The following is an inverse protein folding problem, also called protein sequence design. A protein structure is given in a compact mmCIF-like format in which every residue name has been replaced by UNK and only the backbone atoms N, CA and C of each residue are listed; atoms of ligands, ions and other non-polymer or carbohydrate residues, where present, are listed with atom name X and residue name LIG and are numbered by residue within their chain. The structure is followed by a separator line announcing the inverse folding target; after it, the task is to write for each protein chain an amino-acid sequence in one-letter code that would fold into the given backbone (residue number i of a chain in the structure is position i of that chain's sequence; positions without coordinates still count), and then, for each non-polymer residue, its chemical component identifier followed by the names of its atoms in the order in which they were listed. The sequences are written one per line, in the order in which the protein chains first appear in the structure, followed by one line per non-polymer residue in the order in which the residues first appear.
data_IF_695763359127
#
_entry.id   IF_695763359127
#
_cell.length_a   1.000
_cell.length_b   1.000
_cell.length_c   1.000
_cell.angle_alpha   90.00
_cell.angle_beta   90.00
_cell.angle_gamma   90.00
#
_symmetry.space_group_name_H-M   'P 1'
#
loop_
_entity.id
_entity.type
_entity.pdbx_description
1 polymer ?
#
# COMPACT_ATOMS: atom_id res chain seq x y z
N UNK A 1 -59.39 -0.95 6.58
CA UNK A 1 -58.38 -0.76 7.46
C UNK A 1 -57.49 -1.15 6.98
N UNK A 2 -56.38 -0.82 6.62
CA UNK A 2 -54.99 -1.61 6.11
C UNK A 2 -53.77 -0.97 6.41
N UNK A 3 -52.98 -1.39 7.91
CA UNK A 3 -51.94 -0.56 8.26
C UNK A 3 -50.52 -1.19 7.20
N UNK A 4 -49.47 -0.24 6.56
CA UNK A 4 -48.53 -1.02 5.95
C UNK A 4 -47.15 -1.42 6.86
N UNK A 5 -46.70 -2.22 6.47
CA UNK A 5 -45.41 -2.79 7.78
C UNK A 5 -44.66 -1.80 7.87
N UNK A 6 -44.05 -1.97 8.87
CA UNK A 6 -42.79 -0.75 9.52
C UNK A 6 -41.90 -1.60 8.54
N UNK A 7 -41.28 -0.68 7.80
CA UNK A 7 -39.85 -0.80 7.46
C UNK A 7 -38.63 -0.95 8.67
N UNK A 8 -38.28 -1.90 9.15
CA UNK A 8 -36.99 -1.94 9.62
C UNK A 8 -35.61 -1.38 8.85
N UNK A 9 -35.58 -0.46 9.48
CA UNK A 9 -34.31 0.22 8.64
C UNK A 9 -33.28 -0.64 9.38
N UNK A 10 -32.67 -1.26 8.25
CA UNK A 10 -31.17 -1.79 8.41
C UNK A 10 -30.21 -0.61 8.57
N UNK A 11 -30.04 -0.32 9.88
CA UNK A 11 -29.17 0.59 9.61
C UNK A 11 -27.48 -0.02 9.68
N UNK A 12 -26.97 0.21 8.59
CA UNK A 12 -25.75 -0.11 8.42
C UNK A 12 -24.55 0.05 9.48
N UNK A 13 -24.38 -0.91 10.02
CA UNK A 13 -23.26 -0.96 11.15
C UNK A 13 -22.13 -0.82 10.55
N UNK A 14 -21.71 0.67 10.23
CA UNK A 14 -20.10 0.88 10.16
C UNK A 14 -19.65 0.49 11.61
N UNK A 15 -18.87 -1.07 11.43
CA UNK A 15 -17.67 -1.03 12.35
C UNK A 15 -16.85 0.19 12.86
N UNK A 16 -17.51 1.03 13.49
CA UNK A 16 -16.75 2.00 14.08
C UNK A 16 -16.28 1.16 15.33
N UNK A 17 -15.16 1.48 15.03
CA UNK A 17 -13.74 0.59 16.02
C UNK A 17 -13.70 1.62 17.48
N UNK A 18 -14.45 1.62 17.85
CA UNK A 18 -14.62 2.41 19.58
C UNK A 18 -13.44 2.66 19.75
N UNK A 19 -12.95 4.13 19.98
CA UNK A 19 -11.90 4.64 20.72
C UNK A 19 -11.38 4.22 21.97
N UNK A 20 -10.39 3.04 21.93
CA UNK A 20 -9.72 2.61 22.88
C UNK A 20 -8.91 1.52 22.24
N UNK A 21 -7.64 1.69 22.44
CA UNK A 21 -6.65 0.91 22.30
C UNK A 21 -6.71 -0.38 22.03
N UNK A 22 -7.34 -0.35 20.99
CA UNK A 22 -7.65 -2.08 19.91
C UNK A 22 -6.42 -2.28 19.13
N UNK A 23 -5.31 -3.29 18.91
CA UNK A 23 -4.52 -2.84 17.55
C UNK A 23 -5.10 -3.16 16.71
N UNK A 24 -4.73 -2.82 15.54
CA UNK A 24 -4.98 -3.21 14.09
C UNK A 24 -5.66 -4.94 13.95
N UNK A 25 -6.73 -5.79 13.58
CA UNK A 25 -6.65 -7.55 13.44
C UNK A 25 -5.52 -8.17 12.78
N UNK A 26 -4.31 -7.11 12.18
CA UNK A 26 -3.16 -7.81 11.55
C UNK A 26 -1.82 -7.30 12.29
N UNK A 27 -1.98 -6.51 13.54
CA UNK A 27 -1.04 -5.95 14.39
C UNK A 27 -0.03 -7.20 14.63
N UNK A 28 1.25 -7.44 14.44
CA UNK A 28 2.46 -8.76 15.04
C UNK A 28 2.06 -8.54 16.55
N UNK A 29 1.75 -7.42 17.05
CA UNK A 29 1.76 -7.75 18.17
C UNK A 29 0.36 -8.37 19.07
N UNK A 30 -0.07 -9.06 18.27
CA UNK A 30 -0.98 -10.14 18.50
C UNK A 30 -1.01 -11.57 18.20
N UNK A 31 -0.63 -12.13 19.47
CA UNK A 31 -0.44 -13.92 19.41
C UNK A 31 -1.61 -14.75 18.55
N UNK A 32 -2.85 -13.86 18.45
CA UNK A 32 -4.46 -14.79 18.41
C UNK A 32 -4.82 -13.52 16.93
N UNK A 33 -5.69 -14.41 15.96
CA UNK A 33 -6.15 -13.68 14.93
C UNK A 33 -7.63 -13.28 15.66
N UNK A 34 -8.27 -12.80 14.92
CA UNK A 34 -9.65 -11.86 14.97
C UNK A 34 -10.64 -12.95 15.77
N UNK A 35 -10.64 -14.63 15.79
CA UNK A 35 -11.45 -15.75 16.31
C UNK A 35 -10.27 -16.57 16.86
N UNK A 36 -9.66 -15.79 17.50
CA UNK A 36 -8.83 -16.39 18.54
C UNK A 36 -8.11 -17.64 18.34
N UNK A 37 -7.96 -17.79 17.08
CA UNK A 37 -7.10 -18.87 16.24
C UNK A 37 -5.52 -18.57 16.73
N UNK A 38 -4.46 -19.34 17.22
CA UNK A 38 -2.92 -18.64 17.56
C UNK A 38 -2.46 -18.86 15.82
N UNK A 39 -1.85 -17.66 15.79
CA UNK A 39 -1.17 -17.08 14.65
C UNK A 39 0.42 -18.63 14.65
N UNK A 40 0.92 -18.40 13.37
CA UNK A 40 2.22 -19.06 13.34
C UNK A 40 3.22 -17.85 13.72
N UNK A 41 4.00 -18.68 14.60
CA UNK A 41 5.42 -18.20 15.25
C UNK A 41 6.14 -18.33 14.25
N UNK A 42 5.97 -19.05 13.53
CA UNK A 42 7.38 -19.58 12.70
C UNK A 42 7.77 -18.39 11.35
N UNK A 43 8.71 -18.00 11.22
CA UNK A 43 9.60 -17.29 10.53
C UNK A 43 10.25 -18.50 9.09
N UNK A 44 9.40 -19.46 8.99
CA UNK A 44 9.49 -20.41 7.90
C UNK A 44 8.66 -20.40 6.87
N UNK A 45 7.46 -19.85 7.00
CA UNK A 45 6.00 -19.65 6.21
C UNK A 45 5.93 -18.48 5.61
N UNK A 46 6.62 -17.85 4.72
CA UNK A 46 6.69 -17.07 3.70
C UNK A 46 5.08 -17.17 3.22
N UNK A 47 4.36 -17.23 3.76
CA UNK A 47 2.69 -17.05 3.08
C UNK A 47 1.72 -16.42 3.80
N UNK A 48 0.57 -16.08 3.12
CA UNK A 48 -0.29 -15.17 4.11
C UNK A 48 -0.82 -16.05 5.25
N UNK A 49 -0.79 -15.32 6.23
CA UNK A 49 -1.85 -15.64 7.51
C UNK A 49 -3.28 -15.19 7.26
N UNK A 50 -3.93 -15.91 7.89
CA UNK A 50 -5.43 -15.89 8.29
C UNK A 50 -5.84 -14.93 9.41
N UNK A 51 -6.05 -13.13 9.34
CA UNK A 51 -6.49 -12.20 10.50
C UNK A 51 -8.36 -12.26 10.23
N UNK A 52 -9.17 -12.99 9.48
CA UNK A 52 -10.49 -12.50 9.30
C UNK A 52 -10.59 -13.33 8.35
N UNK A 53 -11.10 -14.71 8.89
CA UNK A 53 -11.47 -15.76 7.97
C UNK A 53 -12.37 -15.71 6.69
N UNK A 54 -12.17 -16.16 5.68
CA UNK A 54 -12.68 -15.59 4.29
C UNK A 54 -12.69 -14.21 4.31
N UNK A 55 -12.33 -13.32 4.55
CA UNK A 55 -12.31 -11.76 4.60
C UNK A 55 -10.82 -11.33 4.35
N UNK A 56 -9.89 -11.20 5.59
CA UNK A 56 -8.59 -10.78 5.43
C UNK A 56 -7.51 -12.23 5.49
N UNK A 57 -6.72 -11.58 5.00
CA UNK A 57 -5.50 -12.61 5.14
C UNK A 57 -3.92 -11.33 5.19
N UNK A 58 -3.00 -11.01 5.89
CA UNK A 58 -1.77 -10.73 5.88
C UNK A 58 -0.67 -11.52 5.29
N UNK A 59 0.75 -10.66 4.41
CA UNK A 59 1.63 -11.34 4.17
C UNK A 59 2.77 -10.33 4.51
N UNK A 60 3.86 -10.51 5.28
CA UNK A 60 5.07 -9.93 5.80
C UNK A 60 5.97 -10.02 5.23
N UNK A 61 7.14 -8.97 4.97
CA UNK A 61 8.67 -8.95 4.59
C UNK A 61 9.26 -9.68 5.85
N UNK A 62 10.41 -9.43 5.51
CA UNK A 62 11.35 -10.00 6.47
C UNK A 62 11.53 -9.21 7.57
N UNK A 63 11.45 -9.01 9.20
CA UNK A 63 11.44 -7.72 10.15
C UNK A 63 12.98 -7.22 10.03
N UNK A 64 13.04 -5.91 9.98
CA UNK A 64 14.29 -5.18 10.18
C UNK A 64 14.31 -4.34 11.26
N UNK A 65 15.46 -4.58 11.93
CA UNK A 65 15.38 -3.29 13.07
C UNK A 65 16.48 -2.21 12.41
N UNK A 66 15.64 -1.35 12.76
CA UNK A 66 15.45 0.58 12.99
C UNK A 66 16.11 1.24 14.05
N UNK A 67 17.26 1.44 13.80
CA UNK A 67 18.02 2.02 15.00
C UNK A 67 16.74 3.17 15.61
N UNK A 68 17.00 2.91 16.70
CA UNK A 68 16.16 4.21 17.78
C UNK A 68 16.82 5.82 16.90
N UNK A 69 16.65 6.37 16.34
CA UNK A 69 17.03 8.05 15.71
C UNK A 69 17.27 8.31 16.91
N UNK A 70 18.52 8.52 17.83
CA UNK A 70 19.38 8.77 18.94
C UNK A 70 19.31 10.45 17.99
N UNK A 71 18.37 11.28 18.49
CA UNK A 71 18.14 12.71 18.54
C UNK A 71 17.64 13.12 17.56
N UNK A 72 16.40 12.82 16.78
CA UNK A 72 15.59 13.33 15.62
C UNK A 72 14.39 13.52 16.24
N UNK A 73 13.97 14.84 16.47
CA UNK A 73 13.10 15.49 17.05
C UNK A 73 11.97 15.13 15.90
N UNK A 74 10.26 14.92 16.26
CA UNK A 74 9.12 14.76 15.72
C UNK A 74 9.00 15.62 14.52
N UNK A 75 10.46 16.03 13.51
CA UNK A 75 10.10 17.05 12.75
C UNK A 75 9.95 16.68 11.36
N UNK A 76 10.33 15.11 11.09
CA UNK A 76 9.58 14.50 9.94
C UNK A 76 8.28 14.98 9.85
N UNK A 77 7.48 15.09 10.87
CA UNK A 77 5.83 15.39 11.04
C UNK A 77 5.97 16.71 10.69
N UNK A 78 6.95 17.47 11.13
CA UNK A 78 6.90 18.71 11.31
C UNK A 78 7.47 19.73 10.01
N UNK A 79 8.22 18.68 9.59
CA UNK A 79 9.03 18.80 8.35
C UNK A 79 7.93 20.00 7.23
N UNK A 80 7.62 20.75 6.79
CA UNK A 80 6.40 20.88 5.56
C UNK A 80 6.65 20.61 4.41
N UNK A 81 6.71 19.16 4.12
CA UNK A 81 6.78 18.52 3.28
C UNK A 81 5.66 17.99 3.00
N UNK A 82 5.38 18.55 1.49
CA UNK A 82 3.73 18.79 0.68
C UNK A 82 3.45 16.71 0.44
N UNK A 83 4.46 15.75 0.49
CA UNK A 83 4.58 14.48 -0.33
C UNK A 83 5.24 13.51 0.54
N UNK A 84 4.79 12.38 0.63
CA UNK A 84 5.37 11.08 0.96
C UNK A 84 7.05 11.07 0.59
N UNK A 85 7.50 10.20 1.37
CA UNK A 85 9.19 9.99 1.03
C UNK A 85 9.47 9.01 -0.13
N UNK A 86 10.26 9.85 -0.82
CA UNK A 86 10.48 9.24 -3.17
C UNK A 86 10.19 8.13 -2.77
N UNK A 87 11.51 7.63 -1.30
CA UNK A 87 11.74 6.20 -1.42
C UNK A 87 10.51 5.47 -1.40
N UNK A 88 9.64 5.96 -0.67
CA UNK A 88 8.14 5.01 -0.17
C UNK A 88 7.00 5.27 -1.60
N UNK A 89 7.41 5.95 -2.03
CA UNK A 89 6.28 6.38 -3.50
C UNK A 89 7.25 5.06 -4.66
N UNK A 90 8.58 5.11 -4.34
CA UNK A 90 9.31 4.57 -5.71
C UNK A 90 8.90 2.55 -5.34
N UNK A 91 8.75 2.31 -4.09
CA UNK A 91 8.39 1.12 -3.14
C UNK A 91 7.02 1.16 -3.76
N UNK A 92 5.97 1.74 -3.89
CA UNK A 92 5.11 1.85 -3.88
C UNK A 92 4.50 1.50 -5.60
N UNK A 93 5.09 2.20 -6.26
CA UNK A 93 5.02 1.50 -7.67
C UNK A 93 5.85 0.36 -7.65
N UNK A 94 6.50 -0.17 -7.18
CA UNK A 94 7.21 -1.36 -7.58
C UNK A 94 5.81 -2.92 -7.10
N UNK A 95 5.22 -1.97 -6.04
CA UNK A 95 4.48 -3.41 -5.95
C UNK A 95 3.29 -3.56 -6.83
N UNK A 96 3.13 -1.54 -7.41
CA UNK A 96 1.98 -1.73 -8.39
C UNK A 96 2.70 -2.60 -9.70
N UNK A 97 4.13 -3.00 -9.99
CA UNK A 97 4.07 -3.69 -10.95
C UNK A 97 4.19 -5.54 -10.64
N UNK A 98 4.58 -5.31 -9.06
CA UNK A 98 4.35 -6.92 -8.84
C UNK A 98 2.53 -7.21 -8.78
N UNK A 99 2.10 -6.53 -8.73
CA UNK A 99 0.51 -6.48 -8.74
C UNK A 99 -0.17 -6.97 -10.32
N UNK A 100 0.45 -5.97 -11.03
CA UNK A 100 0.62 -6.29 -13.03
C UNK A 100 0.84 -7.72 -13.13
N UNK A 101 1.75 -8.45 -12.71
CA UNK A 101 2.23 -9.62 -13.53
C UNK A 101 2.64 -10.76 -12.41
N UNK A 102 1.92 -11.06 -11.56
CA UNK A 102 2.15 -11.98 -10.40
C UNK A 102 0.70 -11.88 -9.65
N UNK A 103 -0.08 -13.43 -9.86
CA UNK A 103 -1.22 -13.29 -9.10
C UNK A 103 -0.95 -12.94 -7.17
N UNK A 104 -1.55 -12.55 -6.40
CA UNK A 104 -1.73 -12.25 -5.06
C UNK A 104 -1.17 -13.83 -4.77
N UNK A 105 -1.99 -14.66 -5.05
CA UNK A 105 -1.83 -16.44 -4.43
C UNK A 105 -0.11 -16.62 -4.51
N UNK A 106 0.81 -15.77 -5.26
CA UNK A 106 2.09 -16.31 -5.95
C UNK A 106 3.10 -15.38 -5.01
N UNK A 107 2.78 -14.70 -4.29
CA UNK A 107 3.36 -13.25 -3.31
C UNK A 107 4.11 -13.76 -1.81
N UNK A 108 5.20 -13.78 -2.12
CA UNK A 108 5.78 -14.51 -0.39
C UNK A 108 6.75 -13.16 0.24
N UNK A 109 7.08 -13.73 1.10
CA UNK A 109 7.70 -12.65 2.01
C UNK A 109 8.96 -12.51 1.33
N UNK A 110 9.91 -13.39 0.41
CA UNK A 110 10.92 -12.58 -0.07
C UNK A 110 10.45 -11.84 -1.32
N UNK A 111 9.33 -11.96 -1.86
CA UNK A 111 8.81 -11.16 -2.95
C UNK A 111 8.34 -9.39 -2.62
N UNK A 112 7.95 -9.09 -0.80
CA UNK A 112 7.99 -8.26 -0.10
C UNK A 112 9.41 -7.54 -0.09
N UNK A 113 10.36 -7.88 0.41
CA UNK A 113 11.66 -7.91 0.30
C UNK A 113 12.19 -7.59 -1.27
N UNK A 114 12.02 -8.06 -2.28
CA UNK A 114 12.79 -7.68 -3.04
C UNK A 114 11.89 -6.45 -4.09
N UNK A 115 10.21 -6.31 -3.51
CA UNK A 115 10.07 -4.70 -3.93
C UNK A 115 10.44 -3.96 -2.62
N UNK A 116 11.05 -3.66 -1.81
CA UNK A 116 11.82 -2.77 -1.27
C UNK A 116 12.74 -2.26 -1.77
N UNK A 117 13.76 -3.67 -2.28
CA UNK A 117 15.01 -3.49 -2.67
C UNK A 117 15.12 -2.76 -3.95
N UNK A 118 14.40 -2.98 -4.64
CA UNK A 118 14.12 -3.04 -6.01
C UNK A 118 13.43 -1.59 -5.87
N UNK A 119 12.43 -1.11 -4.66
CA UNK A 119 12.06 0.74 -5.09
C UNK A 119 13.02 1.44 -4.88
N UNK A 120 14.07 0.90 -3.49
CA UNK A 120 14.94 2.05 -3.03
C UNK A 120 16.22 2.10 -4.43
N UNK A 121 16.67 0.78 -5.20
CA UNK A 121 17.24 1.13 -6.17
C UNK A 121 16.22 2.21 -7.66
N UNK A 122 15.56 1.83 -7.67
CA UNK A 122 14.29 2.54 -8.50
C UNK A 122 14.34 4.00 -8.30
N UNK A 123 14.28 4.46 -6.82
CA UNK A 123 14.47 6.03 -6.43
C UNK A 123 15.40 6.22 -6.46
N UNK A 124 16.87 5.92 -6.17
CA UNK A 124 18.09 6.06 -6.78
C UNK A 124 18.16 6.50 -7.82
N UNK A 125 18.16 5.60 -8.80
CA UNK A 125 17.98 5.92 -10.45
C UNK A 125 17.31 7.18 -10.65
N UNK A 126 16.05 7.00 -10.20
CA UNK A 126 15.17 8.20 -10.43
C UNK A 126 16.22 9.88 -10.08
N UNK A 127 16.61 9.94 -8.91
CA UNK A 127 17.15 10.86 -7.80
C UNK A 127 18.80 11.54 -8.81
N UNK A 128 18.86 10.69 -9.18
CA UNK A 128 20.04 10.46 -10.28
C UNK A 128 20.18 11.13 -11.78
N UNK A 129 19.51 10.82 -11.62
CA UNK A 129 18.68 11.12 -13.35
C UNK A 129 17.91 12.69 -13.36
N UNK A 130 17.56 12.86 -12.00
CA UNK A 130 17.15 14.55 -11.80
C UNK A 130 18.00 15.35 -11.87
N UNK A 131 19.37 15.01 -11.24
CA UNK A 131 20.34 15.62 -10.65
C UNK A 131 20.77 15.98 -12.09
N UNK A 132 21.25 14.64 -13.13
CA UNK A 132 21.46 14.74 -14.39
C UNK A 132 21.35 16.13 -14.90
N UNK A 133 19.55 16.46 -14.81
CA UNK A 133 18.73 16.82 -15.64
C UNK A 133 18.90 18.70 -14.50
N UNK A 134 19.85 18.60 -13.59
CA UNK A 134 19.80 19.90 -12.83
C UNK A 134 18.41 20.22 -12.24
N UNK A 135 17.44 19.19 -11.65
CA UNK A 135 16.61 19.40 -11.01
C UNK A 135 16.53 19.57 -9.82
N UNK A 136 16.08 20.33 -9.13
CA UNK A 136 16.32 20.24 -7.29
C UNK A 136 15.07 19.52 -6.99
N UNK A 137 15.48 18.69 -5.66
CA UNK A 137 14.30 18.23 -4.70
C UNK A 137 13.54 17.27 -4.47
N UNK A 138 13.31 16.16 -4.19
CA UNK A 138 12.93 14.76 -3.97
C UNK A 138 12.49 14.29 -5.24
N UNK A 139 12.42 13.53 -5.61
CA UNK A 139 11.56 12.87 -6.24
C UNK A 139 9.99 12.60 -5.78
N UNK A 140 9.14 13.21 -6.91
CA UNK A 140 7.57 12.88 -6.43
C UNK A 140 7.41 11.71 -7.46
N UNK A 141 5.98 10.96 -7.50
CA UNK A 141 4.92 9.98 -8.46
C UNK A 141 5.46 10.33 -9.76
N UNK A 142 5.25 12.27 -10.03
CA UNK A 142 5.09 12.48 -11.28
C UNK A 142 6.60 12.75 -12.02
N UNK A 143 7.67 12.40 -11.37
CA UNK A 143 8.45 12.83 -11.70
C UNK A 143 9.62 11.42 -11.20
N UNK A 144 9.46 10.81 -10.63
CA UNK A 144 9.92 9.22 -10.98
C UNK A 144 10.34 8.73 -12.28
N UNK A 145 11.03 7.96 -12.43
CA UNK A 145 11.67 7.47 -14.09
C UNK A 145 10.57 6.68 -14.79
N UNK A 146 10.20 6.58 -15.72
CA UNK A 146 9.11 5.78 -16.61
C UNK A 146 9.31 4.65 -16.75
N UNK A 147 10.94 4.09 -16.13
CA UNK A 147 11.17 2.77 -16.43
C UNK A 147 11.51 2.22 -14.94
N UNK A 148 11.13 1.03 -14.31
CA UNK A 148 11.80 0.34 -13.35
C UNK A 148 12.50 -0.95 -13.30
N UNK A 149 12.54 -1.82 -12.33
CA UNK A 149 12.71 -3.35 -12.36
C UNK A 149 12.72 -3.71 -11.03
N UNK A 150 12.10 -5.68 -11.22
CA UNK A 150 11.17 -5.91 -10.39
C UNK A 150 11.96 -7.71 -10.44
N UNK A 151 12.74 -8.02 -10.13
CA UNK A 151 13.68 -9.28 -10.28
C UNK A 151 14.18 -9.37 -11.43
N UNK A 152 15.15 -8.67 -12.05
CA UNK A 152 16.22 -8.75 -13.19
C UNK A 152 14.60 -8.26 -14.63
N UNK A 153 13.60 -8.11 -14.16
CA UNK A 153 12.73 -7.84 -15.16
C UNK A 153 12.46 -6.27 -15.22
N UNK A 154 12.30 -5.63 -16.50
CA UNK A 154 12.07 -4.45 -16.94
C UNK A 154 10.83 -3.77 -17.02
N UNK A 155 10.42 -2.55 -16.18
CA UNK A 155 8.99 -2.34 -16.54
C UNK A 155 8.48 -1.25 -17.30
N UNK A 156 8.18 -0.65 -18.45
CA UNK A 156 7.47 0.77 -18.48
C UNK A 156 6.14 1.26 -17.69
N UNK A 157 6.60 1.98 -16.97
CA UNK A 157 5.70 2.34 -16.26
C UNK A 157 5.09 4.14 -16.45
N UNK A 158 3.66 3.73 -16.48
CA UNK A 158 3.11 5.02 -16.98
C UNK A 158 1.85 5.37 -15.58
N UNK A 159 2.30 6.65 -14.47
CA UNK A 159 1.90 7.07 -13.69
C UNK A 159 1.06 8.71 -13.83
N UNK A 160 -0.04 8.25 -13.70
CA UNK A 160 -1.15 9.83 -13.84
C UNK A 160 -1.78 9.79 -12.49
N UNK A 161 -2.13 11.21 -12.53
CA UNK A 161 -3.19 11.68 -11.31
C UNK A 161 -4.38 11.19 -11.62
N UNK A 162 -4.72 10.48 -11.07
CA UNK A 162 -6.55 9.68 -10.95
C UNK A 162 -8.03 10.97 -10.14
N UNK A 163 -7.45 11.04 -9.23
CA UNK A 163 -8.27 11.76 -7.80
C UNK A 163 -7.80 12.75 -7.07
N UNK A 164 -8.24 13.47 -6.36
CA UNK A 164 -8.10 14.18 -5.45
C UNK A 164 -9.27 14.32 -4.19
N UNK A 165 -8.99 14.58 -2.69
CA UNK A 165 -9.85 14.55 -2.15
C UNK A 165 -9.67 14.86 -0.82
N UNK A 166 -10.54 15.02 0.38
CA UNK A 166 -10.23 14.63 1.44
C UNK A 166 -10.87 13.85 2.12
N UNK A 167 -10.02 12.66 3.05
CA UNK A 167 -10.40 11.19 3.55
C UNK A 167 -11.93 11.15 4.08
N UNK A 168 -12.19 12.25 5.15
CA UNK A 168 -13.16 11.77 5.77
C UNK A 168 -14.54 12.85 4.94
N UNK A 169 -13.94 13.60 3.28
CA UNK A 169 -15.60 14.41 2.74
C UNK A 169 -16.84 13.79 2.33
N UNK A 170 -17.89 14.59 2.23
CA UNK A 170 -19.06 13.88 2.05
C UNK A 170 -18.92 13.74 0.87
N UNK A 171 -18.55 14.29 -0.01
CA UNK A 171 -18.61 15.02 -1.97
C UNK A 171 -17.26 13.86 -2.52
N UNK A 172 -16.19 14.35 -2.08
CA UNK A 172 -14.61 14.22 -2.64
C UNK A 172 -14.24 13.05 -1.56
N UNK A 173 -14.80 12.29 -1.18
CA UNK A 173 -14.14 10.98 -0.07
C UNK A 173 -13.24 9.82 -0.37
N UNK A 174 -12.75 9.60 -0.01
CA UNK A 174 -11.65 8.16 -0.30
C UNK A 174 -12.77 6.85 -1.14
N UNK A 175 -13.61 6.83 -0.04
CA UNK A 175 -14.76 5.65 -0.67
C UNK A 175 -14.97 5.80 -1.88
N UNK A 176 -15.60 7.35 -2.59
CA UNK A 176 -16.78 7.88 -3.42
C UNK A 176 -15.02 7.78 -4.88
N UNK A 177 -14.04 8.25 -4.24
CA UNK A 177 -12.97 7.84 -5.27
C UNK A 177 -12.70 6.40 -5.56
N UNK A 178 -11.99 5.60 -4.35
CA UNK A 178 -11.91 4.44 -4.86
C UNK A 178 -13.23 3.48 -5.65
N UNK A 179 -14.47 3.82 -5.65
CA UNK A 179 -15.85 3.01 -6.19
C UNK A 179 -15.49 3.75 -7.42
N UNK A 180 -15.24 4.95 -7.60
CA UNK A 180 -14.72 5.18 -9.26
C UNK A 180 -13.72 4.75 -9.98
N UNK A 181 -12.43 4.70 -9.21
CA UNK A 181 -11.58 3.85 -9.62
C UNK A 181 -11.59 2.81 -10.49
N UNK A 182 -12.53 1.46 -9.41
CA UNK A 182 -12.82 0.60 -9.85
C UNK A 182 -13.86 0.24 -11.00
N UNK A 183 -14.57 1.23 -10.89
CA UNK A 183 -15.25 1.09 -11.96
C UNK A 183 -15.24 1.73 -13.03
N UNK A 184 -14.13 2.09 -13.42
CA UNK A 184 -13.09 2.37 -14.88
C UNK A 184 -12.31 1.23 -15.02
N UNK A 185 -12.22 0.11 -14.38
CA UNK A 185 -11.82 -1.07 -14.21
C UNK A 185 -9.74 -0.66 -14.31
N UNK A 186 -9.48 0.20 -13.78
CA UNK A 186 -8.40 0.27 -13.44
C UNK A 186 -7.65 -0.51 -11.96
N UNK A 187 -6.55 -1.04 -12.44
CA UNK A 187 -6.14 -2.08 -11.92
C UNK A 187 -5.55 -1.95 -10.22
N UNK A 188 -4.05 -1.08 -10.18
CA UNK A 188 -3.45 -1.21 -9.47
C UNK A 188 -3.01 0.76 -9.43
N UNK A 189 -2.77 1.47 -8.40
CA UNK A 189 -3.23 2.45 -7.91
C UNK A 189 -2.05 2.85 -6.22
N UNK A 190 -1.63 4.30 -6.55
CA UNK A 190 -0.92 4.51 -5.01
C UNK A 190 -2.04 5.72 -4.67
N UNK A 191 -2.09 5.58 -3.52
CA UNK A 191 -2.95 6.20 -2.48
C UNK A 191 -1.62 7.34 -1.47
N UNK A 192 -2.04 8.58 -1.96
CA UNK A 192 -1.11 9.27 -1.20
C UNK A 192 -1.23 10.91 -0.29
N UNK A 193 -0.73 10.49 0.74
CA UNK A 193 -1.34 11.46 1.69
C UNK A 193 0.11 12.55 1.93
N UNK A 194 0.29 13.31 2.90
CA UNK A 194 0.84 14.24 3.13
C UNK A 194 2.61 13.77 3.39
N UNK A 195 2.57 12.68 3.92
CA UNK A 195 3.59 11.93 4.65
C UNK A 195 3.79 10.56 4.41
N UNK A 196 2.45 9.80 4.30
CA UNK A 196 2.23 8.48 3.71
C UNK A 196 1.72 8.25 2.28
N UNK A 197 2.29 7.28 2.08
CA UNK A 197 1.66 6.86 0.85
C UNK A 197 1.41 5.01 1.20
N UNK A 198 0.91 4.41 -0.05
CA UNK A 198 0.39 2.97 -0.04
C UNK A 198 0.31 2.55 -1.55
N UNK A 199 0.62 1.26 -1.61
CA UNK A 199 -0.24 0.93 -2.90
C UNK A 199 -1.00 -0.24 -2.97
N UNK A 200 -2.23 0.18 -3.60
CA UNK A 200 -3.87 -1.01 -3.84
C UNK A 200 -3.89 -1.23 -5.17
N UNK A 201 -4.68 -2.33 -5.27
CA UNK A 201 -5.10 -2.79 -6.28
C UNK A 201 -6.21 -3.61 -6.05
N UNK A 202 -6.65 -4.04 -7.55
CA UNK A 202 -7.61 -5.39 -7.54
C UNK A 202 -6.40 -6.27 -8.87
N UNK A 203 -6.49 -7.44 -7.99
CA UNK A 203 -5.77 -8.47 -9.25
C UNK A 203 -7.03 -9.83 -9.56
N UNK A 204 -7.40 -9.81 -11.04
CA UNK A 204 -8.12 -11.10 -11.24
C UNK A 204 -7.63 -11.84 -10.95
N UNK A 205 -8.46 -12.90 -10.53
CA UNK A 205 -7.94 -14.41 -10.52
C UNK A 205 -9.73 -15.34 -10.53
N UNK A 206 -9.47 -16.03 -11.85
CA UNK A 206 -10.29 -16.92 -11.93
C UNK A 206 -11.06 -17.34 -11.28
N UNK A 207 -10.35 -18.33 -10.53
CA UNK A 207 -11.13 -19.39 -9.14
C UNK A 207 -11.34 -18.89 -8.30
N UNK A 208 -11.15 -17.58 -7.56
CA UNK A 208 -11.26 -16.93 -6.07
C UNK A 208 -12.14 -15.87 -6.90
N UNK A 209 -12.31 -15.34 -8.00
CA UNK A 209 -13.20 -14.16 -7.94
C UNK A 209 -12.49 -13.02 -8.26
N UNK A 210 -11.08 -13.02 -8.02
CA UNK A 210 -10.21 -11.86 -7.68
C UNK A 210 -10.17 -11.53 -6.31
N UNK A 211 -8.87 -10.98 -6.47
CA UNK A 211 -8.84 -9.95 -4.36
C UNK A 211 -8.29 -9.01 -4.75
N UNK A 212 -8.64 -7.91 -3.61
CA UNK A 212 -7.56 -6.12 -3.41
C UNK A 212 -6.78 -6.86 -2.83
N UNK A 213 -5.44 -5.35 -3.11
CA UNK A 213 -4.88 -5.69 -2.10
C UNK A 213 -4.57 -4.79 -1.17
N UNK A 214 -3.39 -4.37 -0.69
CA UNK A 214 -3.00 -2.88 0.25
C UNK A 214 -2.08 -3.14 0.28
N UNK A 215 -0.76 -3.03 -0.36
CA UNK A 215 0.70 -2.56 -0.12
C UNK A 215 1.47 -1.20 0.65
N UNK A 216 1.35 -2.39 1.79
CA UNK A 216 2.35 -0.24 2.75
C UNK A 216 3.61 -0.96 3.62
N UNK A 217 4.21 -0.23 3.14
CA UNK A 217 5.73 0.09 3.45
C UNK A 217 6.63 1.21 4.42
N UNK A 218 5.27 1.56 5.25
CA UNK A 218 6.20 2.75 6.21
C UNK A 218 6.27 2.37 7.63
N UNK A 219 5.31 1.23 7.93
CA UNK A 219 5.04 1.04 9.17
C UNK A 219 6.03 0.98 10.14
N UNK A 220 6.31 1.29 11.02
CA UNK A 220 7.44 1.04 11.96
C UNK A 220 7.19 1.05 13.57
N UNK A 221 7.14 0.54 14.51
CA UNK A 221 6.53 0.13 15.80
C UNK A 221 5.51 0.15 16.24
N UNK A 222 5.02 0.63 17.27
CA UNK A 222 3.56 0.42 16.99
C UNK A 222 2.30 1.04 16.43
N UNK A 223 1.60 0.74 16.13
CA UNK A 223 0.28 -0.14 16.68
C UNK A 223 0.59 -2.03 16.20
N UNK A 224 2.09 -1.63 14.92
CA UNK A 224 1.76 -3.20 14.09
C UNK A 224 2.80 -4.01 14.54
N UNK A 225 4.29 -3.17 15.07
CA UNK A 225 5.47 -4.23 15.64
C UNK A 225 5.58 -3.58 16.63
N UNK A 226 7.03 -3.90 17.57
CA UNK A 226 7.55 -3.92 18.54
C UNK A 226 8.58 -2.65 18.03
N UNK A 227 8.47 -1.75 19.01
CA UNK A 227 9.02 -0.41 18.75
C UNK A 227 10.49 -1.06 18.52
N UNK A 228 10.97 0.14 17.59
CA UNK A 228 12.52 -0.56 16.66
C UNK A 228 12.23 -1.11 15.72
N UNK A 229 10.94 -2.03 15.14
CA UNK A 229 10.42 -3.13 14.17
C UNK A 229 10.05 -2.49 13.15
N UNK A 230 10.65 -2.81 11.61
CA UNK A 230 10.01 -2.45 10.48
C UNK A 230 10.03 -3.50 9.75
N UNK A 231 8.35 -3.87 8.67
CA UNK A 231 8.60 -4.60 7.88
C UNK A 231 7.59 -4.14 6.92
N UNK A 232 8.00 -4.22 5.32
CA UNK A 232 6.54 -4.19 4.42
C UNK A 232 5.34 -5.00 4.48
N UNK A 233 4.41 -5.06 4.56
CA UNK A 233 3.00 -5.88 4.65
C UNK A 233 2.49 -5.57 2.88
N UNK A 234 1.46 -6.66 2.87
CA UNK A 234 0.24 -6.79 2.04
C UNK A 234 -0.65 -7.73 2.93
N UNK A 235 -1.95 -6.71 2.76
CA UNK A 235 -2.92 -6.94 2.74
C UNK A 235 -4.07 -7.81 1.82
N UNK A 236 -4.35 -8.74 1.76
CA UNK A 236 -5.57 -9.74 1.10
C UNK A 236 -7.12 -9.90 1.20
N UNK A 237 -7.70 -9.06 0.46
CA UNK A 237 -9.02 -8.88 0.73
C UNK A 237 -10.08 -9.18 -0.49
N UNK A 238 -11.36 -9.68 -0.24
CA UNK A 238 -12.57 -9.62 -1.37
C UNK A 238 -13.11 -8.48 -1.49
N UNK A 239 -13.54 -7.83 -0.53
CA UNK A 239 -14.51 -6.82 -0.50
C UNK A 239 -13.81 -5.40 -1.19
N UNK A 240 -14.09 -4.40 -1.37
CA UNK A 240 -14.25 -3.25 -1.46
C UNK A 240 -13.91 -2.51 -0.21
N UNK A 241 -15.19 -2.29 0.75
CA UNK A 241 -15.23 -1.91 1.66
C UNK A 241 -13.97 -2.46 2.62
N UNK A 242 -13.60 -3.41 2.62
CA UNK A 242 -13.03 -4.23 3.72
C UNK A 242 -11.51 -3.29 2.87
N UNK A 243 -10.95 -3.17 1.71
CA UNK A 243 -10.13 -2.22 1.48
C UNK A 243 -10.16 -0.87 2.04
N UNK A 244 -11.15 -0.38 1.96
CA UNK A 244 -11.18 1.26 1.97
C UNK A 244 -11.22 0.74 4.17
N UNK A 245 -11.63 0.06 4.34
CA UNK A 245 -11.13 -0.17 6.13
C UNK A 245 -9.66 -0.11 6.45
N UNK A 246 -9.41 -1.30 5.96
CA UNK A 246 -7.67 -1.52 5.70
C UNK A 246 -6.85 -0.29 5.61
N UNK A 247 -7.39 0.57 4.76
CA UNK A 247 -6.47 1.82 4.12
C UNK A 247 -6.72 3.02 5.14
N UNK A 248 -7.48 3.07 5.77
CA UNK A 248 -8.12 4.17 7.14
C UNK A 248 -7.54 3.62 8.51
N UNK A 249 -7.26 2.26 8.83
CA UNK A 249 -6.50 1.75 9.88
C UNK A 249 -4.87 2.07 9.62
N UNK A 250 -4.94 1.29 8.38
CA UNK A 250 -3.23 2.27 8.20
C UNK A 250 -2.91 2.95 8.44
N UNK A 251 -3.85 3.99 7.81
CA UNK A 251 -2.97 5.35 7.70
C UNK A 251 -2.86 6.27 9.23
N UNK A 252 -3.62 5.94 9.75
CA UNK A 252 -4.28 6.36 11.26
C UNK A 252 -4.32 7.52 11.48
N UNK A 253 -5.13 8.04 10.45
CA UNK A 253 -4.75 9.59 10.11
C UNK A 253 -6.72 9.98 10.58
N UNK A 254 -6.53 10.93 11.99
CA UNK A 254 -7.41 11.19 12.68
C UNK A 254 -8.13 12.48 12.44
N UNK A 255 -7.24 13.62 11.46
CA UNK A 255 -7.96 15.03 11.64
C UNK A 255 -8.45 14.65 10.40
N UNK A 256 -9.74 15.41 10.44
CA UNK A 256 -10.75 15.91 9.05
C UNK A 256 -9.86 16.83 8.31
N UNK A 257 -10.52 16.71 7.03
CA UNK A 257 -10.26 17.82 6.15
C UNK A 257 -8.63 17.02 5.42
N UNK A 258 -8.32 15.66 6.00
CA UNK A 258 -6.49 15.28 5.31
C UNK A 258 -7.20 15.10 3.82
N UNK A 259 -5.91 16.12 3.13
CA UNK A 259 -6.10 15.84 1.86
C UNK A 259 -5.47 14.50 1.08
N UNK A 260 -6.22 13.98 0.08
CA UNK A 260 -5.46 12.43 -0.38
C UNK A 260 -5.40 13.10 -1.82
N UNK A 261 -4.61 12.39 -2.88
CA UNK A 261 -4.89 11.95 -3.64
C UNK A 261 -4.26 10.20 -4.16
N UNK A 262 -5.17 10.05 -5.24
CA UNK A 262 -5.13 8.83 -5.60
C UNK A 262 -4.48 8.83 -7.21
N UNK A 263 -3.33 8.16 -7.46
CA UNK A 263 -2.41 7.85 -8.94
C UNK A 263 -2.98 6.28 -9.47
N UNK A 264 -3.17 6.74 -10.64
CA UNK A 264 -3.28 5.26 -11.61
C UNK A 264 -1.78 4.78 -11.76
N UNK A 265 -1.68 3.79 -11.94
CA UNK A 265 -0.43 3.23 -12.11
C UNK A 265 -0.42 2.42 -13.19
N UNK A 266 -0.06 2.30 -14.58
CA UNK A 266 -0.19 1.04 -15.54
C UNK A 266 1.27 0.44 -15.20
N UNK A 267 1.49 -0.70 -15.60
CA UNK A 267 2.82 -1.14 -15.77
C UNK A 267 3.20 -2.31 -17.03
N UNK A 268 3.81 -2.25 -17.72
CA UNK A 268 3.90 -3.24 -19.15
C UNK A 268 5.54 -3.55 -19.12
N UNK A 269 5.40 -5.00 -19.25
CA UNK A 269 7.10 -5.40 -19.44
C UNK A 269 7.64 -4.79 -20.61
N UNK A 270 8.97 -4.26 -20.57
CA UNK A 270 9.50 -4.21 -21.50
C UNK A 270 10.69 -5.71 -21.65
N UNK A 271 10.77 -5.98 -23.39
CA UNK A 271 10.61 -6.72 -24.08
C UNK A 271 12.59 -6.57 -24.18
N UNK A 272 13.21 -5.56 -23.45
CA UNK A 272 14.74 -5.29 -23.40
C UNK A 272 15.45 -6.51 -22.51
N UNK A 273 15.64 -7.50 -23.05
CA UNK A 273 16.52 -8.37 -21.92
C UNK A 273 17.68 -8.30 -22.82
N UNK A 274 17.87 -7.46 -23.66
CA UNK A 274 19.41 -7.16 -23.96
C UNK A 274 19.35 -5.58 -25.03
N UNK A 275 19.91 -4.84 -24.28
CA UNK A 275 20.73 -3.49 -25.07
C UNK A 275 21.16 -2.54 -24.21
N UNK A 276 21.21 -2.83 -22.79
CA UNK A 276 22.29 -2.00 -21.78
C UNK A 276 23.69 -2.79 -21.27
N UNK A 277 24.05 -3.92 -22.73
CA UNK A 277 25.43 -3.94 -22.64
C UNK A 277 26.20 -3.98 -24.03
N UNK A 278 26.24 -2.65 -24.57
CA UNK A 278 26.95 -2.23 -25.41
C UNK A 278 28.00 -0.96 -25.03
N UNK A 279 29.47 -1.56 -24.60
CA UNK A 279 30.68 -1.26 -24.48
C UNK A 279 30.88 0.24 -25.00
N UNK A 280 31.20 0.82 -23.63
CA UNK A 280 31.88 2.23 -24.26
C UNK A 280 33.49 2.20 -23.99
N UNK A 281 34.09 1.73 -24.74
CA UNK A 281 35.36 1.96 -25.43
C UNK A 281 35.85 3.70 -25.62
#
# INVERSE_FOLDING_TARGET
MWQPPKRRSTAVRVMAMEAGNSLPPWSRLLDHNAEGRRRRKSDEDKRYEVEISNRLWSLWGTPQQVEPVENGTSLESASGRTSAPGKVLACCVVACCAGSFHSLDSWDSRLLDKILLNGHDYYEESLAARQRRDCVGEPTLETLNTYCCLNGRNFWVDIDKFASGKLYSKTKSLGSALSVFFAQHLQTGILQLRDQALAFGFIPEYASRGAFFLFHCQAKGQPIFNDGESAPYVLRMRQLQQLLNCMLITLDERRYNVPFRIYKVGCVPSTDCTLLGLKNH
#
